data_IF_826583256106
#
_entry.id   IF_826583256106
#
_cell.length_a   1.000
_cell.length_b   1.000
_cell.length_c   1.000
_cell.angle_alpha   90.00
_cell.angle_beta   90.00
_cell.angle_gamma   90.00
#
_symmetry.space_group_name_H-M   'P 1'
#
loop_
_entity.id
_entity.type
_entity.pdbx_description
1 polymer ?
#
# COMPACT_ATOMS: atom_id res chain seq x y z
N UNK A 1 22.33 -6.99 31.92
CA UNK A 1 21.24 -6.24 30.33
C UNK A 1 21.81 -7.43 29.42
N UNK A 2 20.67 -7.77 28.57
CA UNK A 2 21.36 -8.23 27.53
C UNK A 2 20.94 -7.34 26.32
N UNK A 3 20.37 -5.80 26.56
CA UNK A 3 19.67 -5.00 25.42
C UNK A 3 19.15 -3.59 26.82
N UNK A 4 19.47 -2.89 25.85
CA UNK A 4 18.64 -1.22 26.01
C UNK A 4 17.56 -0.97 25.30
N UNK A 5 16.53 -0.65 25.63
CA UNK A 5 15.50 0.17 25.14
C UNK A 5 15.63 2.02 25.01
N UNK A 6 15.92 2.70 23.87
CA UNK A 6 15.82 4.13 23.86
C UNK A 6 14.07 4.55 23.06
N UNK A 7 13.68 5.21 24.38
CA UNK A 7 12.30 5.90 23.82
C UNK A 7 12.31 6.90 23.05
N UNK A 8 11.97 7.17 21.94
CA UNK A 8 11.60 8.65 20.91
C UNK A 8 10.44 8.63 20.62
N UNK A 9 10.06 10.32 20.17
CA UNK A 9 8.67 10.59 19.85
C UNK A 9 7.64 9.72 18.71
N UNK A 10 8.74 9.24 17.80
CA UNK A 10 8.31 8.69 16.07
C UNK A 10 8.40 7.00 16.90
N UNK A 11 8.86 6.33 17.93
CA UNK A 11 9.34 5.19 18.03
C UNK A 11 10.12 4.52 18.89
N UNK A 12 10.59 3.50 19.17
CA UNK A 12 11.54 3.22 20.02
C UNK A 12 13.13 2.55 19.64
N UNK A 13 14.17 2.52 20.18
CA UNK A 13 15.36 1.80 19.30
C UNK A 13 15.25 0.80 20.37
N UNK A 14 15.41 -0.10 19.73
CA UNK A 14 16.13 -1.78 20.69
C UNK A 14 18.10 -2.05 20.66
N UNK A 15 18.37 -1.56 21.02
CA UNK A 15 19.77 -1.34 21.50
C UNK A 15 20.35 -2.70 21.97
N UNK A 16 20.59 -4.16 21.26
CA UNK A 16 21.16 -4.97 21.27
C UNK A 16 22.70 -5.11 21.92
N UNK A 17 23.09 -5.71 23.42
CA UNK A 17 24.00 -5.80 23.46
C UNK A 17 24.94 -6.78 23.57
N UNK A 18 25.33 -7.35 22.44
CA UNK A 18 25.44 -8.31 21.19
C UNK A 18 26.84 -7.94 20.84
N UNK A 19 27.85 -9.43 20.41
CA UNK A 19 29.11 -9.23 19.80
C UNK A 19 29.26 -8.61 18.67
N UNK A 20 29.61 -7.28 18.09
CA UNK A 20 29.71 -7.21 16.80
C UNK A 20 29.34 -7.85 15.63
N UNK A 21 30.02 -8.88 15.46
CA UNK A 21 29.52 -10.49 14.54
C UNK A 21 28.61 -11.27 15.20
N UNK A 22 27.55 -10.70 15.77
CA UNK A 22 26.13 -11.70 16.18
C UNK A 22 25.15 -10.96 15.01
N UNK A 23 24.72 -11.93 14.68
CA UNK A 23 23.71 -11.63 13.61
C UNK A 23 22.40 -11.71 14.04
N UNK A 24 21.50 -10.36 13.77
CA UNK A 24 20.28 -9.92 14.41
C UNK A 24 19.82 -10.57 12.91
N UNK A 25 18.78 -11.62 13.04
CA UNK A 25 17.76 -11.99 11.97
C UNK A 25 16.56 -11.35 11.74
N UNK A 26 15.77 -12.05 10.76
CA UNK A 26 14.54 -11.41 10.80
C UNK A 26 13.06 -12.16 11.75
N UNK A 27 13.72 -13.33 12.62
CA UNK A 27 12.88 -14.03 13.41
C UNK A 27 12.99 -13.15 15.32
N UNK A 28 14.38 -12.31 14.97
CA UNK A 28 14.44 -11.95 16.58
C UNK A 28 13.55 -10.52 16.28
N UNK A 29 13.77 -9.44 15.39
CA UNK A 29 13.09 -8.60 14.78
C UNK A 29 11.51 -8.48 14.77
N UNK A 30 10.74 -9.68 14.38
CA UNK A 30 9.49 -10.31 14.33
C UNK A 30 9.18 -10.44 15.51
N UNK A 31 9.73 -11.31 16.79
CA UNK A 31 9.77 -11.39 18.09
C UNK A 31 9.71 -10.12 18.95
N UNK A 32 10.41 -9.25 18.36
CA UNK A 32 10.39 -7.92 19.27
C UNK A 32 9.32 -6.98 18.89
N UNK A 33 8.93 -7.05 17.64
CA UNK A 33 7.46 -6.51 16.75
C UNK A 33 6.34 -6.82 17.74
N UNK A 34 5.58 -8.19 17.68
CA UNK A 34 4.92 -8.97 18.16
C UNK A 34 5.15 -8.43 19.62
N UNK A 35 5.95 -8.40 20.51
CA UNK A 35 6.10 -8.39 21.90
C UNK A 35 5.90 -6.93 21.96
N UNK A 36 6.35 -5.69 21.07
CA UNK A 36 6.10 -4.69 21.50
C UNK A 36 4.72 -4.23 20.86
N UNK A 37 4.51 -4.55 20.06
CA UNK A 37 3.25 -4.58 19.43
C UNK A 37 1.74 -4.65 20.20
N UNK A 38 2.01 -5.88 20.96
CA UNK A 38 0.82 -6.29 22.47
C UNK A 38 0.96 -5.52 23.43
N UNK A 39 2.06 -4.98 23.67
CA UNK A 39 2.58 -4.34 25.34
C UNK A 39 2.09 -2.69 25.21
N UNK A 40 2.37 -2.12 24.07
CA UNK A 40 1.93 -1.01 23.67
C UNK A 40 0.62 -0.90 23.37
N UNK A 41 -0.41 -1.64 22.88
CA UNK A 41 -1.44 -1.72 22.73
C UNK A 41 -2.47 -1.27 24.10
N UNK A 42 -3.03 -0.23 23.87
CA UNK A 42 -3.83 0.46 22.86
C UNK A 42 -3.62 1.64 22.50
N UNK A 43 -2.50 2.24 23.59
CA UNK A 43 -1.96 3.78 23.27
C UNK A 43 -1.06 3.80 21.93
N UNK A 44 -0.45 2.85 21.57
CA UNK A 44 0.58 3.08 20.44
C UNK A 44 0.41 1.66 19.14
N UNK A 45 0.29 2.14 18.16
CA UNK A 45 0.43 1.41 17.11
C UNK A 45 1.81 0.95 16.42
N UNK A 46 1.92 0.03 16.38
CA UNK A 46 3.63 -0.38 15.97
C UNK A 46 3.49 -0.32 14.12
N UNK A 47 4.42 0.49 13.65
CA UNK A 47 4.31 0.36 12.20
C UNK A 47 5.52 -0.32 11.73
N UNK A 48 4.97 -1.66 10.61
CA UNK A 48 5.48 -2.46 10.39
C UNK A 48 6.33 -2.75 9.10
N UNK A 49 7.54 -2.64 9.09
CA UNK A 49 8.38 -2.78 8.60
C UNK A 49 8.95 -3.77 7.30
N UNK A 50 9.13 -3.62 5.73
CA UNK A 50 9.66 -4.72 5.05
C UNK A 50 10.55 -5.26 5.46
N UNK A 51 11.46 -4.69 6.34
CA UNK A 51 13.14 -5.13 6.76
C UNK A 51 13.31 -4.91 7.90
N UNK A 52 14.33 -5.06 8.49
CA UNK A 52 14.89 -4.70 9.58
C UNK A 52 15.72 -3.65 9.59
N UNK A 53 15.25 -2.62 10.48
CA UNK A 53 15.83 -1.08 10.24
C UNK A 53 16.63 -0.84 11.21
N UNK A 54 17.85 -0.58 10.93
CA UNK A 54 19.27 -0.44 11.42
C UNK A 54 19.77 1.13 11.61
N UNK A 55 19.82 1.35 13.10
CA UNK A 55 19.86 2.66 13.28
C UNK A 55 21.53 2.63 13.54
N UNK A 56 22.41 4.01 13.30
CA UNK A 56 23.78 3.99 14.07
C UNK A 56 23.73 4.61 15.16
N UNK A 57 23.61 4.25 16.19
CA UNK A 57 24.23 5.39 17.46
C UNK A 57 25.87 5.86 17.66
N UNK A 58 25.43 7.26 17.97
CA UNK A 58 26.93 7.64 18.14
C UNK A 58 27.52 7.97 19.37
N UNK A 59 28.45 6.38 19.29
CA UNK A 59 29.14 6.03 20.49
C UNK A 59 30.10 5.27 20.13
N UNK A 60 31.38 5.55 21.80
CA UNK A 60 32.73 4.62 20.75
C UNK A 60 32.87 2.99 21.10
N UNK A 61 31.35 2.57 22.03
CA UNK A 61 31.35 1.25 22.28
C UNK A 61 30.93 0.52 20.86
N UNK A 62 31.35 -0.11 20.30
CA UNK A 62 31.38 -1.05 18.52
C UNK A 62 30.17 -2.16 19.30
N UNK A 63 29.56 -2.38 20.49
CA UNK A 63 28.64 -3.70 20.95
C UNK A 63 27.20 -2.89 20.98
N UNK A 64 27.11 -1.55 20.93
CA UNK A 64 26.26 -1.04 20.86
C UNK A 64 26.22 0.33 19.96
N UNK A 65 26.79 0.44 18.95
CA UNK A 65 26.78 1.59 17.74
C UNK A 65 25.30 0.90 16.77
N UNK A 66 24.58 0.30 17.10
CA UNK A 66 23.54 -0.35 16.09
C UNK A 66 22.28 -0.44 16.93
N UNK A 67 20.93 -0.13 16.56
CA UNK A 67 19.74 -0.32 17.24
C UNK A 67 18.95 -0.86 15.85
N UNK A 68 17.55 -1.76 16.30
CA UNK A 68 16.54 -1.37 15.55
C UNK A 68 15.74 -0.24 16.11
N UNK A 69 15.02 0.03 14.80
CA UNK A 69 14.39 1.22 15.25
C UNK A 69 12.64 0.55 14.98
N UNK A 70 12.12 0.73 15.53
CA UNK A 70 10.73 0.53 16.09
C UNK A 70 9.22 1.83 15.66
N UNK A 71 9.41 2.24 14.44
CA UNK A 71 8.49 3.03 14.40
C UNK A 71 7.12 2.73 14.70
N UNK A 72 6.42 3.69 15.57
CA UNK A 72 4.83 3.90 16.31
C UNK A 72 3.97 5.11 15.64
N UNK A 73 2.62 4.74 15.61
CA UNK A 73 1.60 5.99 15.86
C UNK A 73 1.05 5.79 16.89
N UNK A 74 0.69 7.05 17.48
CA UNK A 74 -0.25 7.14 18.85
C UNK A 74 -1.81 6.76 18.17
N UNK A 75 -2.42 5.77 19.36
CA UNK A 75 -3.77 5.40 18.86
C UNK A 75 -3.57 3.63 18.12
N UNK A 76 -4.79 3.73 18.25
CA UNK A 76 -5.05 2.30 17.62
C UNK A 76 -5.15 2.94 15.85
N UNK A 77 -4.77 1.63 15.39
CA UNK A 77 -5.17 1.37 13.54
C UNK A 77 -6.57 1.53 13.23
N UNK A 78 -7.19 2.29 13.11
CA UNK A 78 -8.68 2.32 12.56
C UNK A 78 -8.79 1.73 11.39
N UNK A 79 -9.29 0.23 11.22
CA UNK A 79 -9.43 -0.14 10.08
C UNK A 79 -10.91 0.38 9.36
N UNK A 80 -11.36 0.46 7.79
CA UNK A 80 -12.16 0.78 7.66
C UNK A 80 -13.22 -0.42 6.95
N UNK A 81 -14.28 -0.98 7.90
CA UNK A 81 -14.59 -2.42 7.51
C UNK A 81 -15.87 -1.60 6.53
N UNK A 82 -16.03 -2.22 5.50
CA UNK A 82 -17.51 -2.35 4.71
C UNK A 82 -17.81 -3.64 4.51
N UNK A 83 -19.02 -3.42 4.94
CA UNK A 83 -19.73 -4.72 4.96
C UNK A 83 -20.77 -4.88 3.65
N UNK A 84 -21.18 -3.72 2.62
CA UNK A 84 -21.36 -3.59 1.23
C UNK A 84 -20.60 -2.65 0.28
N UNK A 85 -19.94 -3.26 -0.23
CA UNK A 85 -18.84 -2.39 -1.30
C UNK A 85 -19.98 -1.39 -1.84
N UNK A 86 -20.85 -2.18 -2.68
CA UNK A 86 -21.95 -1.38 -3.36
C UNK A 86 -22.80 0.26 -2.65
N UNK A 87 -23.26 -0.26 -2.12
CA UNK A 87 -24.23 0.43 -0.34
C UNK A 87 -22.83 1.79 -0.27
N UNK A 88 -21.80 1.42 0.41
CA UNK A 88 -20.55 2.02 0.50
C UNK A 88 -20.75 2.94 -0.32
N UNK A 89 -19.49 2.75 -1.41
CA UNK A 89 -19.42 3.35 -2.76
C UNK A 89 -20.38 4.63 -3.12
N UNK A 90 -21.38 4.15 -3.04
CA UNK A 90 -22.98 5.37 -3.36
C UNK A 90 -23.06 6.30 -1.92
N UNK A 91 -22.46 5.83 -1.22
CA UNK A 91 -22.86 7.22 -0.37
C UNK A 91 -21.53 8.13 -0.10
N UNK A 92 -20.57 7.44 -0.35
CA UNK A 92 -19.38 8.09 -0.79
C UNK A 92 -19.90 9.79 -1.41
N UNK A 93 -18.95 10.61 -0.77
CA UNK A 93 -18.94 12.20 -1.83
C UNK A 93 -18.34 11.81 -3.27
N UNK A 94 -18.54 12.72 -4.36
CA UNK A 94 -17.60 12.46 -5.37
C UNK A 94 -16.39 12.85 -5.13
N UNK A 95 -15.46 12.25 -5.80
CA UNK A 95 -13.54 12.13 -5.60
C UNK A 95 -13.13 12.20 -4.29
N UNK A 96 -13.68 11.29 -3.58
CA UNK A 96 -13.13 11.18 -2.44
C UNK A 96 -13.24 9.65 -2.13
N UNK A 97 -11.91 9.11 -1.54
CA UNK A 97 -11.69 7.50 -1.44
C UNK A 97 -11.24 7.27 -0.38
N UNK A 98 -11.85 7.01 0.65
CA UNK A 98 -11.83 6.57 2.17
C UNK A 98 -11.07 5.15 1.98
N UNK A 99 -9.45 5.32 2.95
CA UNK A 99 -8.39 4.12 2.93
C UNK A 99 -8.58 3.36 4.23
N UNK A 100 -9.28 4.33 4.77
CA UNK A 100 -9.02 4.73 6.56
C UNK A 100 -9.75 5.18 7.10
N UNK A 101 -10.67 4.64 8.19
CA UNK A 101 -11.91 5.66 9.17
C UNK A 101 -11.34 7.01 9.18
N UNK A 102 -9.89 7.13 9.29
CA UNK A 102 -9.17 8.64 9.06
C UNK A 102 -8.20 9.20 8.27
N UNK A 103 -8.35 8.84 7.36
CA UNK A 103 -7.65 8.92 5.85
C UNK A 103 -8.34 8.62 4.61
N UNK A 104 -8.74 9.44 4.21
CA UNK A 104 -9.41 9.99 2.69
C UNK A 104 -8.18 10.22 1.39
N UNK A 105 -8.57 9.58 0.35
CA UNK A 105 -7.56 9.74 -0.33
C UNK A 105 -8.49 10.99 -1.24
N UNK A 106 -8.21 11.67 -1.77
CA UNK A 106 -8.77 13.08 -2.95
C UNK A 106 -8.38 12.38 -4.17
N UNK A 107 -9.48 12.16 -5.37
CA UNK A 107 -8.67 11.67 -6.32
C UNK A 107 -8.21 12.40 -7.53
N UNK A 108 -9.09 14.24 -6.94
CA UNK A 108 -8.60 15.04 -7.97
C UNK A 108 -6.93 15.67 -7.84
N UNK A 109 -6.41 14.98 -6.56
CA UNK A 109 -5.03 15.48 -6.01
C UNK A 109 -4.21 14.82 -6.47
N UNK A 110 -4.62 13.49 -7.05
CA UNK A 110 -3.65 12.31 -7.34
C UNK A 110 -3.97 11.52 -8.49
N UNK A 111 -2.90 12.37 -8.87
CA UNK A 111 -2.31 11.40 -10.79
C UNK A 111 -2.19 10.32 -10.32
N UNK A 112 -1.69 9.88 -9.64
CA UNK A 112 -0.86 8.37 -9.60
C UNK A 112 -0.48 7.58 -8.49
N UNK A 113 -1.18 6.27 -8.53
CA UNK A 113 -0.59 5.86 -6.64
C UNK A 113 -0.65 4.26 -7.82
N UNK A 114 0.40 3.28 -6.90
CA UNK A 114 0.99 1.81 -6.70
C UNK A 114 0.38 0.88 -5.78
N UNK A 115 -0.13 0.31 -5.75
CA UNK A 115 -0.69 -1.25 -4.91
C UNK A 115 0.55 -2.45 -4.54
N UNK A 116 1.41 -2.12 -3.61
CA UNK A 116 2.32 -2.88 -3.20
C UNK A 116 2.27 -3.79 -2.15
N UNK A 117 2.97 -5.28 -2.16
CA UNK A 117 2.85 -6.06 -1.67
C UNK A 117 3.04 -7.52 -1.39
N UNK A 118 3.11 -8.03 -0.54
CA UNK A 118 3.45 -9.45 -0.54
C UNK A 118 2.10 -10.73 -1.18
N UNK A 119 2.25 -12.07 -1.50
CA UNK A 119 1.38 -12.46 -1.68
C UNK A 119 0.01 -12.80 -1.07
N UNK A 120 -0.48 -12.91 -1.30
CA UNK A 120 -1.86 -12.55 -0.16
C UNK A 120 -2.05 -11.78 0.90
N UNK A 121 -1.41 -10.54 0.70
CA UNK A 121 -1.76 -9.17 1.31
C UNK A 121 -2.50 -8.35 1.22
N UNK A 122 -3.68 -9.20 0.43
CA UNK A 122 -5.41 -8.50 -0.10
C UNK A 122 -5.00 -7.38 -1.19
N UNK A 123 -4.04 -7.07 -2.37
CA UNK A 123 -3.85 -6.22 -3.28
C UNK A 123 -4.90 -6.28 -4.26
N UNK A 124 -5.27 -7.40 -4.52
CA UNK A 124 -6.61 -7.96 -5.21
C UNK A 124 -7.67 -7.19 -4.83
N UNK A 125 -7.64 -7.26 -3.89
CA UNK A 125 -8.95 -6.99 -3.04
C UNK A 125 -8.99 -5.13 -2.57
N UNK A 126 -7.90 -4.90 -2.22
CA UNK A 126 -7.91 -3.35 -2.56
C UNK A 126 -8.13 -2.35 -4.12
N UNK A 127 -7.61 -3.38 -4.96
CA UNK A 127 -7.41 -3.02 -6.39
C UNK A 127 -9.25 -3.07 -6.55
N UNK A 128 -10.24 -4.12 -6.40
CA UNK A 128 -11.44 -4.33 -6.63
C UNK A 128 -12.45 -3.08 -5.67
N UNK A 129 -12.06 -2.71 -4.68
CA UNK A 129 -11.92 -1.46 -4.20
C UNK A 129 -11.94 -0.08 -4.68
N UNK A 130 -10.89 0.17 -5.34
CA UNK A 130 -10.47 1.20 -5.84
C UNK A 130 -11.32 1.36 -6.98
N UNK A 131 -11.73 0.30 -7.80
CA UNK A 131 -12.08 -0.01 -8.88
C UNK A 131 -13.57 0.74 -9.16
N UNK A 132 -14.53 -0.10 -8.01
CA UNK A 132 -15.71 0.30 -7.24
C UNK A 132 -16.15 1.86 -6.62
N UNK A 133 -14.99 1.65 -5.96
CA UNK A 133 -15.16 3.53 -5.87
C UNK A 133 -14.76 4.60 -7.16
N UNK A 134 -13.50 4.43 -8.18
CA UNK A 134 -13.46 5.09 -9.36
C UNK A 134 -14.53 5.38 -9.88
N UNK A 135 -15.16 3.75 -10.79
CA UNK A 135 -16.24 3.63 -11.39
C UNK A 135 -17.75 4.67 -11.48
N UNK A 136 -17.64 5.54 -10.16
CA UNK A 136 -18.84 6.01 -9.65
C UNK A 136 -18.67 7.22 -10.73
N UNK A 137 -17.30 8.07 -10.51
CA UNK A 137 -17.03 9.22 -11.27
C UNK A 137 -15.65 9.09 -12.49
N UNK A 138 -15.82 8.43 -12.60
CA UNK A 138 -14.35 8.33 -14.13
C UNK A 138 -14.55 7.29 -14.51
N UNK A 139 -14.37 7.67 -16.00
CA UNK A 139 -14.11 6.16 -17.48
C UNK A 139 -13.01 5.06 -16.97
N UNK A 140 -13.25 3.99 -16.56
CA UNK A 140 -12.33 3.10 -16.42
C UNK A 140 -11.57 2.35 -17.72
N UNK A 141 -10.16 2.18 -17.88
CA UNK A 141 -9.40 1.46 -18.36
C UNK A 141 -8.73 0.56 -17.94
N UNK A 142 -9.11 -0.83 -17.98
CA UNK A 142 -8.53 -2.29 -17.31
C UNK A 142 -7.80 -2.96 -17.64
N UNK A 143 -6.38 -2.70 -17.71
CA UNK A 143 -5.39 -3.97 -18.55
C UNK A 143 -5.25 -4.61 -17.04
N UNK A 144 -5.46 -6.36 -17.38
CA UNK A 144 -5.15 -7.15 -16.32
C UNK A 144 -4.57 -8.28 -17.38
N UNK A 145 -3.06 -8.34 -17.56
CA UNK A 145 -2.43 -9.41 -18.12
C UNK A 145 -2.72 -10.49 -17.65
N UNK A 146 -2.89 -10.89 -15.90
CA UNK A 146 -3.27 -12.27 -15.43
C UNK A 146 -4.42 -12.74 -16.16
N UNK A 147 -5.51 -12.29 -16.18
CA UNK A 147 -6.56 -12.57 -16.21
C UNK A 147 -7.34 -12.74 -15.19
N UNK A 148 -7.47 -11.96 -13.83
CA UNK A 148 -7.51 -12.61 -12.44
C UNK A 148 -8.84 -12.00 -11.82
N UNK A 149 -8.93 -11.39 -10.54
CA UNK A 149 -9.48 -11.19 -10.31
C UNK A 149 -10.36 -9.56 -10.57
N UNK A 150 -9.63 -8.84 -11.13
CA UNK A 150 -10.16 -7.40 -12.02
C UNK A 150 -10.54 -7.72 -12.83
N UNK A 151 -10.41 -8.33 -13.76
CA UNK A 151 -11.26 -9.11 -15.36
C UNK A 151 -12.16 -9.34 -14.81
N UNK A 152 -12.51 -10.38 -13.32
CA UNK A 152 -13.77 -11.05 -12.67
C UNK A 152 -15.08 -9.84 -12.61
N UNK A 153 -14.13 -8.93 -11.90
CA UNK A 153 -15.07 -7.92 -11.14
C UNK A 153 -15.24 -6.58 -12.54
N UNK A 154 -14.93 -6.36 -13.22
CA UNK A 154 -14.97 -6.11 -14.40
C UNK A 154 -16.05 -6.18 -15.51
N UNK A 155 -15.80 -7.44 -15.78
CA UNK A 155 -16.89 -8.20 -16.47
C UNK A 155 -18.34 -8.00 -15.68
N UNK A 156 -18.84 -8.32 -14.69
CA UNK A 156 -19.18 -8.83 -13.49
C UNK A 156 -20.24 -6.79 -13.87
N UNK A 157 -19.66 -5.71 -13.58
CA UNK A 157 -19.74 -4.38 -13.87
C UNK A 157 -19.86 -4.35 -15.41
N UNK A 158 -20.12 -4.71 -16.24
CA UNK A 158 -20.42 -4.23 -18.14
C UNK A 158 -19.31 -4.11 -18.19
N UNK A 159 -17.68 -3.98 -17.63
CA UNK A 159 -16.38 -2.94 -18.59
C UNK A 159 -15.52 -4.22 -19.31
N UNK A 160 -15.26 -3.05 -20.06
CA UNK A 160 -14.31 -4.26 -20.90
C UNK A 160 -13.00 -4.15 -19.97
N UNK A 161 -11.96 -5.52 -20.49
CA UNK A 161 -11.09 -5.32 -20.07
C UNK A 161 -9.80 -5.96 -21.18
N UNK A 162 -8.82 -5.46 -21.39
CA UNK A 162 -7.64 -5.46 -22.34
C UNK A 162 -6.91 -6.68 -21.40
N UNK A 163 -6.91 -7.37 -22.08
CA UNK A 163 -6.16 -9.10 -21.56
C UNK A 163 -5.59 -9.57 -22.66
N UNK A 164 -4.50 -10.74 -22.70
CA UNK A 164 -3.98 -11.55 -23.45
C UNK A 164 -5.51 -12.52 -23.83
N UNK A 165 -5.12 -12.68 -25.31
CA UNK A 165 -6.05 -13.89 -25.11
C UNK A 165 -5.52 -15.11 -26.65
N UNK A 166 -6.05 -16.35 -25.92
CA UNK A 166 -5.37 -16.96 -26.85
C UNK A 166 -5.14 -17.36 -28.31
N UNK A 167 -5.81 -16.41 -29.03
CA UNK A 167 -5.82 -16.42 -30.50
C UNK A 167 -5.27 -15.28 -31.04
N UNK A 168 -4.19 -14.57 -30.01
CA UNK A 168 -3.64 -13.49 -30.47
C UNK A 168 -2.55 -13.28 -29.76
N UNK A 169 -1.51 -12.55 -31.02
CA UNK A 169 -0.04 -12.63 -30.24
C UNK A 169 0.09 -11.67 -29.08
N UNK A 170 1.44 -11.98 -28.32
CA UNK A 170 1.90 -10.73 -27.35
C UNK A 170 2.15 -9.21 -27.68
N UNK A 171 2.52 -9.33 -29.22
CA UNK A 171 2.38 -8.15 -29.54
C UNK A 171 0.94 -7.44 -30.18
N UNK A 172 0.13 -8.37 -30.41
CA UNK A 172 -0.91 -7.57 -30.63
C UNK A 172 -2.11 -6.91 -29.45
N UNK A 173 -1.38 -7.89 -27.93
CA UNK A 173 -1.71 -7.38 -26.75
C UNK A 173 -1.43 -6.05 -26.18
N UNK A 174 0.31 -5.85 -26.88
CA UNK A 174 0.55 -5.07 -26.50
C UNK A 174 0.40 -3.51 -26.94
N UNK A 175 0.00 -3.66 -28.75
CA UNK A 175 -0.44 -2.85 -29.22
C UNK A 175 -1.78 -2.09 -29.00
N UNK A 176 -2.71 -2.99 -28.56
CA UNK A 176 -4.18 -2.70 -28.25
C UNK A 176 -3.60 -1.90 -26.32
N UNK A 177 -2.99 -1.94 -25.47
CA UNK A 177 -2.30 -1.09 -24.53
C UNK A 177 -1.98 0.11 -25.46
N UNK A 178 -0.92 0.50 -25.88
CA UNK A 178 -0.51 1.36 -26.77
C UNK A 178 -1.50 2.19 -27.34
N UNK A 179 -2.80 1.82 -28.06
CA UNK A 179 -3.32 2.56 -28.65
C UNK A 179 -4.02 3.09 -27.05
N UNK A 180 -4.71 2.33 -26.35
CA UNK A 180 -5.46 2.99 -25.08
C UNK A 180 -4.95 4.00 -24.42
N UNK A 181 -3.44 3.79 -24.16
CA UNK A 181 -3.11 5.20 -23.29
C UNK A 181 -2.61 6.12 -24.72
N UNK A 182 -2.37 6.05 -25.88
CA UNK A 182 -2.69 7.18 -26.88
C UNK A 182 -3.86 8.09 -26.85
N UNK A 183 -4.84 7.12 -26.95
CA UNK A 183 -6.05 7.84 -26.48
C UNK A 183 -6.24 8.31 -25.22
N UNK A 184 -5.85 8.08 -24.21
CA UNK A 184 -5.87 8.99 -22.82
C UNK A 184 -4.65 10.48 -23.16
N UNK A 185 -3.79 9.83 -23.72
CA UNK A 185 -2.64 11.51 -24.09
C UNK A 185 -3.71 11.99 -24.66
N UNK A 186 -4.24 11.81 -25.54
CA UNK A 186 -5.21 12.80 -26.76
C UNK A 186 -6.34 13.83 -25.92
N UNK A 187 -6.63 12.41 -25.43
CA UNK A 187 -7.46 13.31 -24.15
C UNK A 187 -6.54 14.50 -23.19
N UNK A 188 -5.96 14.16 -22.30
CA UNK A 188 -4.92 15.09 -21.38
C UNK A 188 -4.95 16.12 -22.33
N UNK A 189 -3.86 16.31 -23.81
CA UNK A 189 -3.75 17.29 -24.46
C UNK A 189 -5.14 17.94 -24.44
N UNK A 190 -6.06 17.52 -25.39
CA UNK A 190 -7.15 18.46 -25.27
C UNK A 190 -7.65 19.40 -24.40
N UNK A 191 -8.06 18.59 -22.87
CA UNK A 191 -7.92 19.08 -21.33
C UNK A 191 -7.38 19.90 -21.44
N UNK A 192 -5.83 20.14 -21.30
CA UNK A 192 -4.70 21.10 -21.10
C UNK A 192 -4.88 22.29 -21.82
N UNK A 193 -4.93 22.21 -23.43
CA UNK A 193 -5.43 22.81 -24.10
C UNK A 193 -6.70 23.93 -24.04
N UNK A 194 -7.58 23.74 -22.99
CA UNK A 194 -8.81 24.04 -22.16
C UNK A 194 -8.20 24.87 -21.33
N UNK A 195 -7.48 24.76 -20.49
CA UNK A 195 -7.06 25.36 -19.39
C UNK A 195 -6.03 27.20 -19.94
N UNK A 196 -5.44 26.67 -20.88
CA UNK A 196 -4.28 27.75 -21.45
C UNK A 196 -4.68 28.29 -22.33
#
# INVERSE_FOLDING_TARGET
NSFDIKIMEDGFQFIPRLPAGYIIDDELYQKIFLISNAALYPRYTLLKQNSAYFVALNTDDIHVQRALFFPWKIGISERLIIPDLEQFASAQHESTIPIMQNLTLDYNKVTSFAIAGNSGSGKSYALTYFLSMLKKFSELIIVDPKFDTPSRWARKNGLAVIHPQKNRSKSDFVSEINENLSKCMTIIHKRQAILF
#
